data_IF_397573211722
#
_entry.id   IF_397573211722
#
_cell.length_a   1.000
_cell.length_b   1.000
_cell.length_c   1.000
_cell.angle_alpha   90.00
_cell.angle_beta   90.00
_cell.angle_gamma   90.00
#
_symmetry.space_group_name_H-M   'P 1'
#
loop_
_entity.id
_entity.type
_entity.pdbx_description
1 polymer ?
#
# COMPACT_ATOMS: atom_id res chain seq x y z
N UNK A 1 2.28 -18.66 -3.37
CA UNK A 1 2.96 -17.75 -3.99
C UNK A 1 3.43 -16.67 -2.96
N UNK A 2 4.97 -16.66 -2.95
CA UNK A 2 5.70 -15.44 -2.46
C UNK A 2 5.70 -14.48 -3.29
N UNK A 3 5.71 -13.10 -2.40
CA UNK A 3 6.02 -11.76 -2.91
C UNK A 3 7.08 -11.38 -1.84
N UNK A 4 7.90 -10.29 -2.46
CA UNK A 4 9.10 -9.80 -2.15
C UNK A 4 9.31 -8.23 -2.77
N UNK A 5 9.26 -7.62 -1.16
CA UNK A 5 9.51 -5.76 -1.55
C UNK A 5 10.87 -5.61 -1.75
N UNK A 6 11.53 -4.91 -2.67
CA UNK A 6 12.65 -4.45 -3.01
C UNK A 6 12.67 -2.75 -2.69
N UNK A 7 13.02 -2.08 -2.13
CA UNK A 7 13.09 -0.90 -1.39
C UNK A 7 14.48 -0.30 -2.31
N UNK A 8 13.70 0.50 -3.23
CA UNK A 8 15.21 1.36 -3.76
C UNK A 8 15.25 2.83 -3.09
N UNK A 9 16.55 2.43 -2.09
CA UNK A 9 17.27 3.27 -1.21
C UNK A 9 17.75 4.75 -1.72
N UNK A 10 17.09 5.12 -2.96
CA UNK A 10 17.43 6.48 -3.11
C UNK A 10 16.53 6.75 -4.14
N UNK A 11 15.89 7.73 -4.14
CA UNK A 11 15.09 9.52 -4.54
C UNK A 11 14.06 9.56 -3.98
N UNK A 12 14.11 10.57 -3.53
CA UNK A 12 12.89 11.59 -3.18
C UNK A 12 11.15 11.04 -3.02
N UNK A 13 11.30 10.28 -4.09
CA UNK A 13 9.97 9.42 -4.34
C UNK A 13 9.97 8.46 -3.81
N UNK A 14 9.38 7.93 -2.57
CA UNK A 14 9.02 6.59 -2.14
C UNK A 14 8.66 5.63 -3.23
N UNK A 15 9.31 4.75 -3.99
CA UNK A 15 9.16 4.07 -5.20
C UNK A 15 9.82 2.68 -4.74
N UNK A 16 8.76 1.41 -4.85
CA UNK A 16 8.54 0.22 -4.36
C UNK A 16 8.61 -1.21 -5.41
N UNK A 17 9.48 -1.52 -5.69
CA UNK A 17 8.85 -2.94 -6.65
C UNK A 17 8.44 -4.19 -6.16
N UNK A 18 7.49 -4.72 -6.13
CA UNK A 18 7.30 -6.38 -5.31
C UNK A 18 7.60 -6.79 -6.57
N UNK A 19 8.36 -8.11 -6.19
CA UNK A 19 8.95 -9.27 -7.37
C UNK A 19 7.96 -10.66 -6.96
N UNK A 20 8.16 -11.56 -7.91
CA UNK A 20 7.45 -13.09 -7.53
C UNK A 20 9.36 -14.26 -6.63
N UNK A 21 9.37 -15.59 -6.79
CA UNK A 21 9.74 -15.83 -6.49
C UNK A 21 10.86 -16.47 -7.44
N UNK A 22 10.70 -16.15 -8.66
CA UNK A 22 11.58 -15.66 -9.81
C UNK A 22 12.74 -14.67 -10.25
N UNK A 23 12.16 -13.62 -8.91
CA UNK A 23 12.99 -12.26 -9.34
C UNK A 23 12.21 -11.87 -10.59
N UNK A 24 10.93 -11.92 -10.82
CA UNK A 24 10.26 -11.11 -11.86
C UNK A 24 9.51 -9.92 -10.98
N UNK A 25 9.90 -8.73 -11.64
CA UNK A 25 8.71 -7.36 -11.60
C UNK A 25 7.52 -7.96 -11.69
N UNK A 26 6.39 -8.07 -10.41
CA UNK A 26 4.83 -7.89 -10.79
C UNK A 26 3.90 -6.79 -10.71
N UNK A 27 4.30 -5.80 -9.81
CA UNK A 27 4.03 -4.96 -9.30
C UNK A 27 4.81 -3.40 -8.80
N UNK A 28 4.90 -2.70 -9.40
CA UNK A 28 5.57 -1.14 -8.95
C UNK A 28 4.40 -0.34 -7.65
N UNK A 29 5.02 -0.01 -6.58
CA UNK A 29 4.07 0.90 -5.86
C UNK A 29 5.16 2.37 -5.83
N UNK A 30 3.79 3.28 -5.55
CA UNK A 30 4.68 4.50 -5.10
C UNK A 30 3.89 5.66 -4.31
N UNK A 31 4.49 6.48 -3.38
CA UNK A 31 4.16 7.17 -2.74
C UNK A 31 4.21 8.32 -3.07
N UNK A 32 3.02 9.21 -2.71
CA UNK A 32 2.80 11.18 -2.83
C UNK A 32 3.73 11.27 -1.81
N UNK A 33 4.45 12.55 -1.79
CA UNK A 33 5.68 13.45 -0.91
C UNK A 33 4.54 14.91 -0.99
N UNK A 34 4.97 15.06 0.37
CA UNK A 34 4.42 16.76 0.63
C UNK A 34 2.53 16.25 1.58
N UNK A 35 2.10 15.07 1.55
CA UNK A 35 0.86 14.87 1.68
C UNK A 35 0.57 14.79 3.16
N UNK A 36 -0.07 14.92 3.78
CA UNK A 36 -0.75 14.74 5.00
C UNK A 36 -1.65 13.40 5.02
N UNK A 37 -0.29 12.54 5.59
CA UNK A 37 -0.29 10.87 6.06
C UNK A 37 0.02 10.05 4.50
N UNK A 38 0.09 8.70 4.93
CA UNK A 38 0.64 7.91 3.85
C UNK A 38 -0.46 7.51 2.44
N UNK A 39 0.23 7.92 0.89
CA UNK A 39 -0.84 7.82 0.11
C UNK A 39 0.07 6.62 -0.72
N UNK A 40 -0.34 5.75 -1.53
CA UNK A 40 0.51 4.46 -2.50
C UNK A 40 -1.04 4.13 -3.29
N UNK A 41 0.11 4.51 -4.14
CA UNK A 41 -0.15 3.94 -5.92
C UNK A 41 0.34 2.75 -5.89
N UNK A 42 -0.35 1.96 -6.60
CA UNK A 42 0.11 1.04 -6.90
C UNK A 42 -0.33 0.38 -8.43
N UNK A 43 0.55 0.12 -9.52
CA UNK A 43 0.82 -0.13 -10.31
C UNK A 43 0.99 -1.53 -11.23
N UNK A 44 0.13 -1.61 -12.17
CA UNK A 44 0.42 -2.87 -12.71
C UNK A 44 2.07 -2.80 -13.59
N UNK A 45 2.86 -3.73 -14.42
CA UNK A 45 3.57 -3.97 -15.31
C UNK A 45 3.38 -2.89 -16.63
N UNK A 46 1.89 -2.78 -17.32
CA UNK A 46 1.89 -2.02 -18.02
C UNK A 46 1.82 -0.27 -17.31
N UNK A 47 2.04 -0.39 -15.95
CA UNK A 47 2.35 1.48 -16.04
C UNK A 47 0.20 1.71 -15.52
N UNK A 48 -0.23 0.57 -15.61
CA UNK A 48 -1.69 0.94 -15.30
C UNK A 48 -2.21 1.07 -13.57
N UNK A 49 -2.85 1.95 -12.82
CA UNK A 49 -3.28 2.08 -11.34
C UNK A 49 -3.97 1.00 -11.57
N UNK A 50 -3.85 0.09 -10.31
CA UNK A 50 -4.71 -1.00 -9.93
C UNK A 50 -5.08 -1.00 -9.19
N UNK A 51 -4.45 -0.22 -7.98
CA UNK A 51 -5.14 -0.19 -7.02
C UNK A 51 -4.33 1.23 -5.86
N UNK A 52 -5.41 1.82 -5.28
CA UNK A 52 -4.79 3.46 -4.44
C UNK A 52 -5.05 3.22 -2.93
N UNK A 53 -4.18 3.23 -2.23
CA UNK A 53 -4.37 3.18 -0.49
C UNK A 53 -3.78 4.29 0.00
N UNK A 54 -4.83 4.86 0.80
CA UNK A 54 -4.82 6.33 1.55
C UNK A 54 -4.92 6.29 3.01
N UNK A 55 -4.37 6.44 4.03
CA UNK A 55 -4.64 6.90 5.34
C UNK A 55 -5.60 7.63 5.52
N UNK A 56 -6.36 7.25 6.30
CA UNK A 56 -7.57 8.22 7.46
C UNK A 56 -6.76 9.46 7.58
N UNK A 57 -6.74 11.21 7.87
CA UNK A 57 -5.82 11.70 8.80
C UNK A 57 -7.04 12.94 8.67
N UNK A 58 -7.02 13.28 10.20
CA UNK A 58 -6.16 12.85 11.31
C UNK A 58 -7.02 11.50 12.01
N UNK A 59 -6.41 10.90 12.80
CA UNK A 59 -7.18 9.11 13.21
C UNK A 59 -6.16 9.10 14.31
N UNK A 60 -6.87 8.85 15.46
CA UNK A 60 -6.43 7.74 16.60
C UNK A 60 -6.34 6.59 16.81
N UNK A 61 -6.91 6.19 15.51
CA UNK A 61 -6.25 4.68 15.12
C UNK A 61 -6.04 4.74 13.61
N UNK A 62 -5.21 4.36 13.10
CA UNK A 62 -4.19 4.16 11.59
C UNK A 62 -5.27 3.56 11.28
N UNK A 63 -6.19 4.09 10.26
CA UNK A 63 -7.41 3.33 9.03
C UNK A 63 -6.25 3.52 7.43
N UNK A 64 -6.13 2.24 6.96
CA UNK A 64 -5.75 2.49 5.15
C UNK A 64 -7.31 2.23 4.52
N UNK A 65 -7.29 3.07 3.33
CA UNK A 65 -8.64 2.55 2.35
C UNK A 65 -8.11 2.36 1.69
N UNK A 66 -8.65 1.59 1.03
CA UNK A 66 -8.29 0.64 -0.48
C UNK A 66 -9.40 0.91 -1.79
N UNK A 67 -8.79 1.75 -2.42
CA UNK A 67 -9.57 2.08 -3.59
C UNK A 67 -9.16 1.11 -5.09
N UNK A 68 -10.13 0.62 -5.95
CA UNK A 68 -10.07 0.29 -6.65
C UNK A 68 -11.10 0.83 -8.23
N UNK A 69 -10.31 1.25 -9.29
CA UNK A 69 -11.83 2.12 -10.10
C UNK A 69 -11.68 3.18 -9.59
N UNK A 70 -11.36 4.13 -8.56
CA UNK A 70 -11.66 5.00 -7.86
C UNK A 70 -13.24 4.49 -6.90
N UNK A 71 -13.38 3.36 -6.53
CA UNK A 71 -14.48 2.41 -5.76
C UNK A 71 -13.20 2.21 -4.37
N UNK A 72 -13.49 2.27 -3.22
CA UNK A 72 -13.66 2.07 -1.86
C UNK A 72 -14.01 0.36 -2.13
N UNK A 73 -13.32 -0.49 -1.61
CA UNK A 73 -13.39 -2.09 -1.42
C UNK A 73 -13.07 -3.00 -0.41
N UNK A 74 -12.68 -1.43 0.33
CA UNK A 74 -12.35 -2.26 1.77
C UNK A 74 -11.47 -1.45 2.65
N UNK A 75 -11.00 -1.57 4.13
CA UNK A 75 -10.32 -0.27 4.99
C UNK A 75 -9.15 -1.66 5.70
N UNK A 76 -8.44 -1.17 6.16
CA UNK A 76 -6.68 -1.90 6.52
C UNK A 76 -7.05 -1.01 7.90
N UNK A 77 -7.32 -1.87 9.29
CA UNK A 77 -7.10 -0.98 10.46
C UNK A 77 -6.07 -1.24 11.32
N UNK A 78 -5.29 -0.98 11.70
CA UNK A 78 -3.92 -1.08 12.86
C UNK A 78 -4.88 -1.37 14.27
N UNK A 79 -4.91 -2.47 14.45
CA UNK A 79 -5.16 -2.95 16.28
C UNK A 79 -3.97 -2.81 17.27
N UNK A 80 -4.09 -2.36 18.04
CA UNK A 80 -3.68 -2.25 19.51
C UNK A 80 -2.45 -3.81 19.15
N UNK A 81 -1.45 -3.71 19.56
CA UNK A 81 -0.67 -5.35 19.70
C UNK A 81 0.70 -4.86 20.87
N UNK A 82 0.41 -5.25 21.83
CA UNK A 82 1.65 -5.53 22.92
C UNK A 82 2.67 -5.72 22.09
N UNK A 83 3.13 -6.94 21.34
CA UNK A 83 4.28 -7.03 20.29
C UNK A 83 4.42 -7.18 19.01
N UNK A 84 4.74 -6.33 18.46
CA UNK A 84 5.18 -6.11 16.38
C UNK A 84 3.27 -5.72 16.10
N UNK A 85 3.16 -5.65 14.74
CA UNK A 85 2.21 -5.15 13.95
C UNK A 85 1.28 -5.75 13.69
N UNK A 86 -0.13 -5.45 14.45
CA UNK A 86 -1.44 -6.25 14.03
C UNK A 86 -2.36 -5.04 13.04
N UNK A 87 -2.97 -5.84 11.98
CA UNK A 87 -3.65 -5.12 10.66
C UNK A 87 -5.08 -6.50 10.69
N UNK A 88 -6.48 -5.45 11.11
CA UNK A 88 -7.38 -5.97 10.69
C UNK A 88 -7.95 -5.43 9.14
N UNK A 89 -8.29 -6.74 8.20
CA UNK A 89 -9.03 -6.18 7.08
C UNK A 89 -10.45 -6.04 7.51
N UNK A 90 -11.12 -4.90 6.69
CA UNK A 90 -12.53 -4.87 7.17
C UNK A 90 -13.24 -4.66 5.78
N UNK A 91 -14.37 -5.16 5.34
CA UNK A 91 -14.98 -4.38 4.30
C UNK A 91 -14.86 -4.93 2.86
N UNK A 92 -13.70 -6.12 2.88
CA UNK A 92 -13.44 -6.75 1.29
C UNK A 92 -14.87 -7.79 1.55
N UNK A 93 -15.44 -7.25 0.28
CA UNK A 93 -16.62 -8.12 -0.20
C UNK A 93 -16.24 -8.42 -1.55
#
# INVERSE_FOLDING_TARGET
>A
MKLYMKQQAFSLRNRFTIRDEKDRDVLTVEGELFTWGAKLHVYDLNGREIAFIRQQVPSFRPRYYIEINGREIGCVVRRFALIGTRFDIDGLD
#
